data_IF_903316833184
#
_entry.id   IF_903316833184
#
_cell.length_a   1.000
_cell.length_b   1.000
_cell.length_c   1.000
_cell.angle_alpha   90.00
_cell.angle_beta   90.00
_cell.angle_gamma   90.00
#
_symmetry.space_group_name_H-M   'P 1'
#
loop_
_entity.id
_entity.type
_entity.pdbx_description
1 polymer ?
#
# COMPACT_ATOMS: atom_id res chain seq x y z
N UNK A 1 -3.55 -19.23 13.60
CA UNK A 1 -3.65 -18.76 12.38
C UNK A 1 -5.10 -18.36 11.35
N UNK A 2 -5.74 -17.46 11.48
CA UNK A 2 -6.62 -16.89 10.44
C UNK A 2 -6.59 -16.56 9.40
N UNK A 3 -7.23 -16.29 8.80
CA UNK A 3 -7.07 -16.00 6.83
C UNK A 3 -8.23 -15.25 6.16
N UNK A 4 -8.28 -14.18 5.80
CA UNK A 4 -9.25 -13.64 4.97
C UNK A 4 -8.76 -13.36 3.37
N UNK A 5 -9.57 -13.71 2.36
CA UNK A 5 -9.00 -14.02 0.82
C UNK A 5 -9.95 -12.84 -0.11
N UNK A 6 -9.17 -12.19 -0.66
CA UNK A 6 -9.80 -10.87 -1.31
C UNK A 6 -9.51 -10.82 -3.26
N UNK A 7 -10.06 -11.44 -3.45
CA UNK A 7 -9.56 -11.80 -5.19
C UNK A 7 -10.15 -10.36 -6.11
N UNK A 8 -8.92 -10.47 -6.89
CA UNK A 8 -8.85 -9.37 -7.51
C UNK A 8 -10.60 -8.27 -8.41
N UNK A 9 -10.83 -9.87 -8.57
CA UNK A 9 -12.28 -9.34 -9.77
C UNK A 9 -13.50 -9.55 -8.29
N UNK A 10 -13.19 -9.44 -7.41
CA UNK A 10 -14.37 -8.55 -6.32
C UNK A 10 -14.17 -7.61 -5.39
N UNK A 11 -13.01 -6.52 -5.93
CA UNK A 11 -12.71 -5.60 -5.35
C UNK A 11 -14.33 -4.52 -5.86
N UNK A 12 -14.04 -3.51 -5.37
CA UNK A 12 -15.08 -2.67 -5.81
C UNK A 12 -14.18 -1.80 -6.80
N UNK A 13 -14.83 -1.17 -7.79
CA UNK A 13 -14.41 -0.66 -8.89
C UNK A 13 -15.57 0.32 -9.67
N UNK A 14 -14.56 1.33 -9.85
CA UNK A 14 -15.14 2.81 -10.52
C UNK A 14 -14.15 3.25 -11.78
N UNK A 15 -14.77 3.97 -12.31
CA UNK A 15 -14.22 4.52 -13.55
C UNK A 15 -15.15 6.04 -13.97
N UNK A 16 -13.94 6.77 -14.08
CA UNK A 16 -14.48 8.16 -14.23
C UNK A 16 -13.74 8.83 -15.50
N UNK A 17 -12.96 8.01 -16.53
CA UNK A 17 -12.80 8.61 -17.62
C UNK A 17 -11.19 8.80 -17.21
N UNK A 18 -10.45 9.42 -16.25
CA UNK A 18 -9.18 10.11 -16.16
C UNK A 18 -8.81 8.87 -15.07
N UNK A 19 -9.46 8.73 -14.23
CA UNK A 19 -9.11 7.72 -13.13
C UNK A 19 -10.04 6.23 -13.20
N UNK A 20 -9.43 5.21 -13.08
CA UNK A 20 -9.62 3.98 -12.91
C UNK A 20 -9.28 3.08 -11.65
N UNK A 21 -10.34 3.43 -10.63
CA UNK A 21 -9.62 2.67 -9.10
C UNK A 21 -9.88 1.21 -8.97
N UNK A 22 -9.59 0.69 -8.33
CA UNK A 22 -9.89 -0.55 -7.66
C UNK A 22 -9.74 -0.63 -6.12
N UNK A 23 -10.94 -0.83 -5.32
CA UNK A 23 -11.11 -0.27 -3.75
C UNK A 23 -10.90 -1.92 -2.96
N UNK A 24 -9.94 -2.34 -2.58
CA UNK A 24 -9.60 -3.39 -1.87
C UNK A 24 -10.82 -3.36 -0.53
N UNK A 25 -11.08 -2.57 0.19
CA UNK A 25 -11.48 -1.76 1.26
C UNK A 25 -12.81 -1.01 1.10
N UNK A 26 -14.04 -0.91 1.61
CA UNK A 26 -15.05 -0.01 1.36
C UNK A 26 -14.23 0.92 1.22
N UNK A 27 -14.55 2.17 0.31
CA UNK A 27 -14.08 3.36 0.20
C UNK A 27 -15.20 4.15 -0.76
N UNK A 28 -14.90 5.79 -0.76
CA UNK A 28 -16.07 6.69 -1.50
C UNK A 28 -17.29 5.69 -1.50
N UNK A 29 -18.23 5.42 -2.83
CA UNK A 29 -19.45 4.55 -2.57
C UNK A 29 -19.58 3.71 -2.48
N UNK A 30 -18.51 2.88 -2.61
CA UNK A 30 -18.47 1.81 -3.03
C UNK A 30 -18.21 1.05 -1.33
N UNK A 31 -19.29 0.50 -1.00
CA UNK A 31 -19.49 -0.48 0.38
C UNK A 31 -19.51 -1.91 0.58
N UNK A 32 -19.05 -2.56 0.90
CA UNK A 32 -18.50 -4.10 1.39
C UNK A 32 -18.64 -4.31 2.48
N UNK A 33 -19.88 -4.63 3.68
CA UNK A 33 -19.72 -5.08 5.15
C UNK A 33 -18.47 -5.64 6.00
N UNK A 34 -18.44 -6.47 4.69
CA UNK A 34 -16.99 -7.80 4.95
C UNK A 34 -15.45 -7.20 4.82
N UNK A 35 -15.55 -5.90 4.02
CA UNK A 35 -14.20 -5.84 3.92
C UNK A 35 -14.30 -3.96 3.65
N UNK A 36 -14.68 -4.00 5.29
CA UNK A 36 -14.32 -2.09 6.05
C UNK A 36 -13.02 -2.12 5.99
N UNK A 37 -12.10 -2.96 6.46
CA UNK A 37 -10.64 -2.29 6.48
C UNK A 37 -10.31 -4.16 7.31
N UNK A 38 -9.32 -3.94 7.19
CA UNK A 38 -8.43 -5.35 8.16
C UNK A 38 -7.19 -4.35 8.91
N UNK A 39 -7.46 -5.19 10.24
CA UNK A 39 -6.93 -4.02 11.36
C UNK A 39 -6.72 -2.70 10.99
N UNK A 40 -5.65 -2.14 11.38
CA UNK A 40 -5.84 -0.82 10.77
C UNK A 40 -5.44 0.20 9.63
N UNK A 41 -5.69 -0.90 8.66
CA UNK A 41 -5.10 -0.66 7.09
C UNK A 41 -6.55 -0.37 6.95
N UNK A 42 -7.15 0.71 6.60
CA UNK A 42 -8.41 1.49 5.94
C UNK A 42 -8.65 1.39 4.87
N UNK A 43 -7.60 1.60 3.65
CA UNK A 43 -7.40 1.56 2.59
C UNK A 43 -6.78 1.28 1.84
N UNK A 44 -6.78 0.71 0.59
CA UNK A 44 -6.10 -0.28 -0.05
C UNK A 44 -6.47 0.11 -1.78
N UNK A 45 -6.43 0.88 -2.71
CA UNK A 45 -6.49 1.63 -3.78
C UNK A 45 -5.94 1.11 -4.58
N UNK A 46 -5.77 0.70 -6.01
CA UNK A 46 -5.13 0.35 -7.03
C UNK A 46 -5.54 1.06 -8.39
N UNK A 47 -5.04 2.32 -8.25
CA UNK A 47 -4.98 3.35 -9.09
C UNK A 47 -4.35 3.19 -10.84
N UNK A 48 -4.77 3.83 -11.98
CA UNK A 48 -4.78 3.94 -13.34
C UNK A 48 -5.00 5.19 -13.20
N UNK A 49 -4.04 6.52 -13.61
CA UNK A 49 -4.50 7.47 -13.80
C UNK A 49 -4.04 8.30 -15.76
N UNK A 50 -4.90 8.92 -15.89
CA UNK A 50 -4.34 9.12 -17.16
C UNK A 50 -3.44 10.10 -17.15
N UNK A 51 -2.88 10.44 -18.42
CA UNK A 51 -1.96 11.76 -18.49
C UNK A 51 -2.47 13.31 -18.40
N UNK A 52 -1.40 13.90 -17.00
CA UNK A 52 -1.62 15.32 -16.90
C UNK A 52 -2.94 15.47 -16.16
N UNK A 53 -4.24 14.35 -16.08
CA UNK A 53 -4.97 14.30 -15.10
C UNK A 53 -4.48 13.91 -13.53
N UNK A 54 -5.69 13.90 -12.71
CA UNK A 54 -4.90 14.27 -10.94
C UNK A 54 -6.22 14.43 -10.35
N UNK A 55 -6.13 13.95 -8.74
CA UNK A 55 -6.64 14.38 -7.86
C UNK A 55 -6.31 15.86 -7.61
N UNK A 56 -7.78 16.66 -7.45
CA UNK A 56 -7.83 17.96 -7.36
C UNK A 56 -7.43 18.32 -5.94
N UNK A 57 -7.64 19.66 -5.52
CA UNK A 57 -7.38 19.83 -3.43
C UNK A 57 -8.09 19.50 -2.76
N UNK A 58 -7.67 18.15 -2.02
CA UNK A 58 -8.35 17.95 -1.08
C UNK A 58 -8.06 17.28 0.35
N UNK A 59 -8.96 17.62 1.38
CA UNK A 59 -8.17 17.17 2.65
C UNK A 59 -8.18 15.77 2.87
N UNK A 60 -7.18 16.03 4.27
CA UNK A 60 -7.58 14.61 4.78
C UNK A 60 -7.00 14.71 6.48
N UNK A 61 -7.58 14.23 7.38
CA UNK A 61 -6.83 14.45 8.58
C UNK A 61 -6.97 12.98 9.45
N UNK A 62 -5.68 12.57 10.47
CA UNK A 62 -5.65 11.81 11.37
C UNK A 62 -5.91 10.38 10.50
N UNK A 63 -4.97 10.55 9.37
CA UNK A 63 -4.58 9.33 8.57
C UNK A 63 -3.36 9.67 7.89
N UNK A 64 -2.60 8.30 8.03
CA UNK A 64 -1.69 7.98 7.49
C UNK A 64 -1.70 7.39 5.83
N UNK A 65 -1.48 8.44 4.96
CA UNK A 65 -1.22 7.99 3.09
C UNK A 65 0.11 7.66 3.01
N UNK A 66 0.33 6.78 2.15
CA UNK A 66 0.93 5.84 1.56
C UNK A 66 0.81 5.70 -0.06
N UNK A 67 1.59 6.53 -0.59
CA UNK A 67 1.38 6.01 -2.10
C UNK A 67 2.87 5.54 -3.07
N UNK A 68 2.65 4.58 -3.07
CA UNK A 68 3.63 3.85 -4.15
C UNK A 68 3.20 3.50 -5.65
N UNK A 69 4.16 3.87 -6.33
CA UNK A 69 4.31 4.15 -7.76
C UNK A 69 4.62 2.29 -8.51
N UNK A 70 3.70 2.17 -8.85
CA UNK A 70 3.86 1.15 -10.08
C UNK A 70 4.61 1.39 -11.58
N UNK A 71 4.28 1.98 -12.14
CA UNK A 71 4.23 2.88 -13.22
C UNK A 71 4.03 4.57 -13.45
N UNK A 72 4.90 4.96 -14.32
CA UNK A 72 4.89 6.69 -14.28
C UNK A 72 5.10 7.69 -13.13
N UNK A 73 4.66 8.70 -13.30
CA UNK A 73 4.94 9.81 -12.42
C UNK A 73 4.04 10.38 -11.98
N UNK A 74 4.38 10.40 -10.07
CA UNK A 74 3.25 11.09 -9.72
C UNK A 74 4.07 12.46 -8.70
N UNK A 75 2.94 13.79 -9.20
CA UNK A 75 3.62 14.71 -8.78
C UNK A 75 2.49 14.76 -7.26
N UNK A 76 3.01 14.96 -6.31
CA UNK A 76 2.17 15.49 -5.05
C UNK A 76 2.44 16.96 -5.18
N UNK A 77 1.12 17.78 -4.07
CA UNK A 77 0.99 19.36 -4.56
C UNK A 77 0.80 18.84 -3.14
N UNK A 78 1.13 20.20 -2.06
CA UNK A 78 0.00 20.49 -0.79
C UNK A 78 0.18 21.87 -0.08
N UNK A 79 -0.50 22.12 0.50
CA UNK A 79 -0.81 23.44 1.24
C UNK A 79 0.35 23.62 2.28
N UNK A 80 1.25 23.20 2.34
CA UNK A 80 2.55 23.41 2.78
C UNK A 80 3.61 23.54 1.96
N UNK A 81 3.43 23.78 0.76
CA UNK A 81 3.91 24.00 -0.21
C UNK A 81 4.90 23.51 -0.89
N UNK A 82 5.03 21.75 -0.35
CA UNK A 82 5.66 20.09 -0.74
C UNK A 82 5.10 20.72 -2.52
N UNK A 83 6.09 20.09 -3.79
CA UNK A 83 5.61 19.83 -4.64
C UNK A 83 7.01 18.56 -4.97
N UNK A 84 6.43 17.45 -5.19
CA UNK A 84 7.95 16.43 -5.56
C UNK A 84 7.51 15.39 -6.49
N UNK A 85 7.76 15.06 -7.42
CA UNK A 85 7.14 13.67 -8.63
C UNK A 85 7.73 12.61 -8.10
N UNK A 86 7.51 11.80 -8.13
CA UNK A 86 7.46 10.31 -6.96
C UNK A 86 7.20 9.01 -8.12
N UNK A 87 8.45 8.09 -8.10
CA UNK A 87 8.34 7.29 -9.14
C UNK A 87 8.52 6.18 -8.84
N UNK A 88 8.36 5.03 -9.96
CA UNK A 88 8.61 3.30 -9.18
C UNK A 88 10.34 3.33 -8.81
N UNK A 89 9.73 2.51 -7.23
CA UNK A 89 11.41 2.79 -6.55
C UNK A 89 11.54 3.73 -5.17
N UNK A 90 10.09 4.55 -5.66
CA UNK A 90 9.92 5.62 -4.37
C UNK A 90 8.61 5.04 -3.66
N UNK A 91 8.79 5.59 -2.16
CA UNK A 91 7.61 5.70 -2.05
C UNK A 91 7.00 6.68 -1.10
N UNK A 92 6.02 7.53 -1.28
CA UNK A 92 5.57 8.55 -0.41
C UNK A 92 5.10 8.16 1.27
N UNK A 93 4.96 8.90 2.13
CA UNK A 93 4.53 8.86 3.21
C UNK A 93 4.04 10.15 3.68
N UNK A 94 2.92 10.64 3.99
CA UNK A 94 2.17 11.60 4.74
C UNK A 94 1.85 11.06 6.07
N UNK A 95 1.71 12.18 7.03
CA UNK A 95 0.75 12.17 8.22
C UNK A 95 -0.04 13.13 8.38
N UNK A 96 -1.55 12.64 8.20
CA UNK A 96 -2.21 13.97 8.00
C UNK A 96 -2.71 14.99 9.39
N UNK A 97 -2.21 14.41 10.26
CA UNK A 97 -2.18 14.82 11.54
C UNK A 97 -3.41 15.92 11.73
N UNK A 98 -3.13 17.28 12.36
CA UNK A 98 -4.88 18.23 12.40
C UNK A 98 -4.77 18.34 11.38
N UNK A 99 -4.90 18.23 10.05
CA UNK A 99 -5.15 18.26 8.81
C UNK A 99 -4.06 18.83 7.70
N UNK A 100 -4.64 18.27 6.52
CA UNK A 100 -3.51 18.90 5.58
C UNK A 100 -4.39 18.53 4.06
N UNK A 101 -4.91 19.92 3.46
CA UNK A 101 -4.98 20.07 2.24
C UNK A 101 -4.16 18.90 0.63
N UNK A 102 -3.99 18.58 0.37
CA UNK A 102 -3.23 17.76 -1.10
C UNK A 102 -3.65 17.42 -1.88
N UNK A 103 -3.04 17.15 -3.85
CA UNK A 103 -3.49 17.17 -4.88
C UNK A 103 -2.21 16.57 -5.22
N UNK A 104 -2.61 15.26 -6.13
CA UNK A 104 -1.84 14.63 -6.74
C UNK A 104 -2.42 14.25 -8.45
N UNK A 105 -1.00 14.61 -9.23
CA UNK A 105 -1.18 14.36 -10.32
C UNK A 105 -0.46 13.67 -11.20
N UNK A 106 -0.73 12.96 -12.07
CA UNK A 106 0.08 12.31 -12.89
C UNK A 106 1.05 14.04 -13.65
N UNK A 107 2.40 13.75 -13.50
CA UNK A 107 3.31 14.35 -13.75
C UNK A 107 3.87 14.34 -15.57
N UNK A 108 3.31 12.87 -16.54
CA UNK A 108 3.54 12.75 -17.45
C UNK A 108 2.15 13.27 -18.43
N UNK A 109 2.98 14.14 -19.57
CA UNK A 109 1.43 14.15 -20.99
C UNK A 109 1.51 13.26 -21.85
N UNK A 110 2.04 12.07 -21.58
CA UNK A 110 1.73 10.44 -22.52
C UNK A 110 1.78 9.60 -21.85
N UNK A 111 1.80 9.15 -20.74
CA UNK A 111 2.04 8.19 -20.01
C UNK A 111 0.95 7.86 -18.99
N UNK A 112 0.74 7.05 -18.92
CA UNK A 112 -0.55 6.82 -17.55
C UNK A 112 0.51 6.30 -16.12
N UNK A 113 -0.15 6.38 -15.16
CA UNK A 113 0.48 6.24 -13.68
C UNK A 113 -0.13 4.96 -13.43
N UNK A 114 0.52 3.97 -12.75
CA UNK A 114 -0.50 3.22 -11.91
C UNK A 114 0.49 3.59 -10.63
N UNK A 115 -0.36 3.67 -9.51
CA UNK A 115 -0.29 3.37 -8.12
C UNK A 115 -1.08 2.76 -7.42
N UNK A 116 -0.26 2.26 -5.93
CA UNK A 116 -1.10 1.79 -4.91
C UNK A 116 -1.08 3.02 -3.82
N UNK A 117 -2.06 3.28 -3.34
CA UNK A 117 -2.69 4.17 -2.45
C UNK A 117 -3.44 3.64 -1.15
N UNK A 118 -2.59 3.69 -0.04
CA UNK A 118 -2.91 2.96 1.13
C UNK A 118 -2.78 3.66 2.35
N UNK A 119 -4.17 3.79 2.69
CA UNK A 119 -4.53 4.88 4.13
C UNK A 119 -4.30 3.49 5.60
N UNK A 120 -3.71 3.83 6.57
CA UNK A 120 -3.52 3.12 7.63
C UNK A 120 -3.68 4.32 8.95
N UNK A 121 -4.84 3.95 9.77
CA UNK A 121 -5.16 5.05 10.93
C UNK A 121 -3.76 5.29 11.75
N UNK A 122 -3.71 5.97 12.50
CA UNK A 122 -2.21 6.33 12.76
C UNK A 122 -2.99 6.33 14.64
N UNK A 123 -1.56 5.89 14.97
CA UNK A 123 -1.49 5.32 16.60
C UNK A 123 -1.84 6.80 17.50
N UNK A 124 -1.40 7.75 17.08
CA UNK A 124 -1.56 8.77 17.90
C UNK A 124 -2.16 9.94 16.58
N UNK A 125 -3.45 10.72 16.76
CA UNK A 125 -4.22 11.72 15.98
C UNK A 125 -3.82 12.88 16.54
N UNK A 126 -3.94 14.24 15.52
CA UNK A 126 -3.83 15.40 15.95
C UNK A 126 -2.42 15.92 15.98
N UNK A 127 -1.79 14.92 15.52
CA UNK A 127 -0.46 15.30 15.57
C UNK A 127 0.21 16.20 14.64
N UNK A 128 1.48 16.78 14.40
CA UNK A 128 1.71 17.96 13.25
C UNK A 128 1.58 17.04 11.71
N UNK A 129 1.27 17.69 10.95
CA UNK A 129 1.03 17.17 9.29
C UNK A 129 2.36 16.83 9.18
N UNK A 130 2.83 15.73 9.07
CA UNK A 130 4.08 15.70 7.79
C UNK A 130 4.14 14.94 6.58
N UNK A 131 4.94 14.86 5.83
CA UNK A 131 5.40 14.55 4.31
C UNK A 131 6.51 14.17 4.23
N UNK A 132 6.64 13.45 3.59
CA UNK A 132 8.06 12.88 3.03
C UNK A 132 8.26 11.85 1.86
N UNK A 133 9.48 11.56 0.95
CA UNK A 133 9.33 10.83 -0.34
C UNK A 133 11.05 10.50 0.20
N UNK A 134 10.38 8.93 0.24
CA UNK A 134 11.39 7.68 0.28
C UNK A 134 12.18 7.24 -1.05
N UNK A 135 13.61 7.53 -1.33
CA UNK A 135 13.90 6.25 -2.16
C UNK A 135 14.20 5.12 -1.25
N UNK A 136 13.53 3.86 -1.66
CA UNK A 136 13.72 2.70 -1.21
C UNK A 136 14.58 1.75 -1.88
N UNK A 137 14.82 2.24 -3.39
CA UNK A 137 15.84 1.36 -4.64
C UNK A 137 16.82 0.32 -4.13
N UNK A 138 17.87 1.24 -2.50
CA UNK A 138 18.58 0.53 -2.28
C UNK A 138 18.13 -0.66 -1.44
N UNK A 139 16.83 -0.36 -0.66
CA UNK A 139 16.85 -1.47 0.34
C UNK A 139 16.19 -2.67 -0.70
N UNK A 140 15.73 -2.42 -1.93
CA UNK A 140 15.09 -3.61 -3.22
C UNK A 140 16.21 -4.12 -2.97
N UNK A 141 16.33 -5.57 -2.68
CA UNK A 141 16.93 -6.77 -3.03
C UNK A 141 16.24 -8.57 -3.27
N UNK A 142 16.75 -8.71 -4.70
CA UNK A 142 16.08 -9.66 -5.31
C UNK A 142 16.17 -10.94 -4.59
N UNK A 143 14.80 -11.62 -4.49
CA UNK A 143 14.40 -13.37 -3.88
C UNK A 143 14.60 -12.63 -2.38
N UNK A 144 14.52 -11.60 -1.94
CA UNK A 144 13.70 -10.82 -0.23
C UNK A 144 12.92 -10.16 0.13
N UNK A 145 12.55 -10.38 0.84
CA UNK A 145 11.49 -8.94 1.42
C UNK A 145 12.17 -8.03 1.98
N UNK A 146 12.07 -7.24 1.67
CA UNK A 146 12.91 -6.13 1.96
C UNK A 146 11.75 -4.96 2.68
N UNK A 147 12.01 -4.63 3.91
CA UNK A 147 11.65 -3.86 4.88
C UNK A 147 11.57 -2.49 4.07
N UNK A 148 10.63 -1.83 3.78
CA UNK A 148 10.39 -0.30 3.26
C UNK A 148 9.59 0.78 4.24
N UNK A 149 8.79 0.62 5.41
CA UNK A 149 8.07 1.09 5.44
C UNK A 149 8.48 0.90 7.33
N UNK A 150 8.85 1.69 8.48
CA UNK A 150 8.83 1.12 9.97
C UNK A 150 8.03 1.74 10.97
N UNK A 151 7.90 1.79 11.73
CA UNK A 151 7.39 2.82 13.27
C UNK A 151 8.92 3.41 13.46
N UNK A 152 9.67 2.93 14.14
CA UNK A 152 10.70 3.05 14.87
C UNK A 152 12.11 3.89 13.97
N UNK A 153 12.24 4.14 12.59
CA UNK A 153 14.11 4.27 12.36
C UNK A 153 14.43 3.16 11.60
N UNK A 154 14.08 2.09 11.87
CA UNK A 154 14.72 0.69 11.20
C UNK A 154 14.40 1.02 9.33
N UNK A 155 13.70 2.19 9.17
CA UNK A 155 14.00 2.28 7.47
C UNK A 155 13.77 3.69 7.19
N UNK A 156 14.15 4.49 6.40
CA UNK A 156 14.46 5.55 6.13
C UNK A 156 12.47 6.38 6.26
N UNK A 157 12.10 5.59 5.85
CA UNK A 157 10.51 5.45 5.52
C UNK A 157 9.98 5.50 6.95
N UNK A 158 9.27 6.51 7.89
CA UNK A 158 8.77 6.17 9.16
C UNK A 158 6.94 6.10 9.03
N UNK A 159 6.07 5.69 9.35
CA UNK A 159 4.96 5.40 10.08
C UNK A 159 4.46 5.97 11.19
N UNK A 160 3.32 6.74 12.21
CA UNK A 160 2.51 7.41 13.19
C UNK A 160 1.83 5.84 13.32
N UNK A 161 2.18 4.69 13.31
CA UNK A 161 1.48 3.49 13.37
C UNK A 161 2.94 2.39 13.58
N UNK A 162 1.89 1.16 14.71
CA UNK A 162 2.62 0.32 15.13
C UNK A 162 2.68 -0.85 13.39
N UNK A 163 3.33 -0.20 12.06
CA UNK A 163 3.05 -0.89 10.86
C UNK A 163 4.19 -1.27 10.22
N UNK A 164 4.37 -2.11 9.67
CA UNK A 164 5.62 -2.48 8.98
C UNK A 164 5.14 -3.22 7.51
N UNK A 165 5.70 -2.10 6.49
CA UNK A 165 5.49 -3.00 4.96
C UNK A 165 6.48 -3.34 4.00
N UNK A 166 6.71 -4.71 3.73
CA UNK A 166 7.64 -4.84 2.83
C UNK A 166 7.63 -5.61 1.41
N UNK A 167 8.05 -5.11 0.61
CA UNK A 167 8.13 -5.53 -0.72
C UNK A 167 9.19 -6.60 -1.50
N UNK A 168 8.84 -7.88 -1.71
CA UNK A 168 8.95 -9.18 -2.35
C UNK A 168 9.65 -8.53 -4.03
N UNK A 169 10.46 -8.75 -4.55
CA UNK A 169 10.88 -9.12 -5.91
C UNK A 169 11.71 -10.59 -6.36
N UNK A 170 10.43 -11.97 -6.50
CA UNK A 170 11.00 -12.80 -6.13
C UNK A 170 10.72 -13.73 -6.92
N UNK A 171 11.43 -14.44 -7.46
CA UNK A 171 11.53 -15.70 -8.70
C UNK A 171 10.42 -16.68 -8.53
N UNK A 172 9.88 -17.50 -9.47
CA UNK A 172 9.49 -18.77 -9.19
C UNK A 172 10.34 -19.83 -8.67
N UNK A 173 9.82 -20.33 -7.56
CA UNK A 173 10.44 -21.50 -6.89
C UNK A 173 10.73 -21.00 -5.47
N UNK A 174 10.82 -19.76 -5.59
CA UNK A 174 11.20 -19.78 -4.01
C UNK A 174 10.50 -19.76 -2.99
N UNK A 175 10.83 -20.36 -1.59
CA UNK A 175 10.27 -20.09 -0.08
C UNK A 175 10.37 -19.51 0.34
N UNK A 176 9.12 -18.42 1.04
CA UNK A 176 9.85 -17.31 2.02
C UNK A 176 8.68 -17.41 3.10
N UNK A 177 9.73 -17.00 4.31
CA UNK A 177 8.76 -17.10 5.73
C UNK A 177 9.04 -15.33 5.54
N UNK A 178 7.61 -15.34 6.42
CA UNK A 178 7.46 -13.87 6.87
C UNK A 178 7.10 -13.67 8.67
N UNK A 179 7.76 -13.25 9.03
CA UNK A 179 7.66 -13.56 10.43
C UNK A 179 7.30 -12.03 11.05
N UNK A 180 5.68 -12.04 11.61
CA UNK A 180 5.57 -10.82 11.74
C UNK A 180 6.34 -10.38 13.03
N UNK A 181 6.19 -8.94 13.22
CA UNK A 181 7.09 -8.06 14.15
C UNK A 181 6.02 -7.88 15.38
N UNK A 182 5.38 -7.98 15.68
CA UNK A 182 4.05 -7.99 16.77
C UNK A 182 3.24 -9.03 17.06
N UNK A 183 2.87 -9.87 18.17
CA UNK A 183 1.71 -10.74 18.00
C UNK A 183 0.57 -9.78 18.12
N UNK A 184 0.29 -8.77 18.26
CA UNK A 184 -0.85 -7.89 18.16
C UNK A 184 -1.22 -7.74 16.84
N UNK A 185 -0.42 -7.93 16.07
CA UNK A 185 -0.31 -7.21 14.30
C UNK A 185 -0.96 -8.60 13.45
N UNK A 186 -1.55 -8.17 12.26
CA UNK A 186 -1.93 -9.05 10.93
C UNK A 186 -1.11 -8.58 9.51
N UNK A 187 -0.86 -9.30 8.99
CA UNK A 187 -0.19 -9.25 7.48
C UNK A 187 -0.96 -9.30 6.70
N UNK A 188 -1.55 -7.87 6.07
CA UNK A 188 -2.33 -8.14 4.78
C UNK A 188 -0.54 -8.51 3.59
N UNK A 189 -0.97 -9.99 2.27
CA UNK A 189 -0.98 -9.77 1.07
C UNK A 189 -1.07 -9.14 0.23
N UNK A 190 -0.64 -8.17 -0.28
CA UNK A 190 -1.27 -8.08 -1.78
C UNK A 190 0.08 -8.66 -2.78
N UNK A 191 -0.67 -9.06 -3.86
CA UNK A 191 0.47 -9.85 -5.12
C UNK A 191 0.42 -8.55 -6.19
N UNK A 192 1.10 -7.80 -6.15
CA UNK A 192 1.18 -7.01 -7.41
C UNK A 192 1.10 -7.50 -8.10
N UNK A 193 2.37 -8.38 -8.87
CA UNK A 193 2.42 -9.29 -9.77
C UNK A 193 2.70 -10.40 -9.73
N UNK A 194 2.56 -11.97 -10.58
CA UNK A 194 2.93 -12.93 -10.65
C UNK A 194 1.43 -13.89 -9.60
N UNK A 195 1.90 -14.86 -8.87
CA UNK A 195 1.30 -15.76 -8.02
C UNK A 195 2.08 -16.71 -7.33
N UNK A 196 1.87 -16.63 -5.99
CA UNK A 196 1.84 -16.82 -4.66
C UNK A 196 1.10 -18.10 -4.60
N UNK A 197 1.79 -18.93 -3.57
CA UNK A 197 0.69 -19.49 -2.49
C UNK A 197 1.24 -19.38 -1.25
N UNK A 198 -0.23 -19.52 -0.22
CA UNK A 198 -0.04 -19.18 0.72
C UNK A 198 -0.94 -20.24 1.88
N UNK A 199 -0.59 -20.80 2.83
CA UNK A 199 -1.80 -21.82 3.35
C UNK A 199 -2.58 -22.37 2.50
N UNK A 200 -2.26 -23.30 1.58
CA UNK A 200 -3.06 -23.85 0.04
C UNK A 200 -3.63 -23.21 -0.32
N UNK A 201 -3.64 -21.59 -0.86
CA UNK A 201 -4.75 -20.85 -1.04
C UNK A 201 -3.49 -20.25 -2.39
N UNK A 202 -3.73 -20.37 -3.64
CA UNK A 202 -3.12 -19.58 -4.75
C UNK A 202 -3.76 -18.16 -5.19
N UNK A 203 -2.53 -17.24 -4.90
CA UNK A 203 -3.62 -15.68 -5.04
C UNK A 203 -2.47 -15.13 -6.18
N UNK A 204 -2.98 -15.00 -7.07
CA UNK A 204 -2.38 -14.46 -8.71
C UNK A 204 -2.81 -12.49 -8.42
N UNK A 205 -2.26 -11.62 -9.61
CA UNK A 205 -2.14 -10.60 -9.68
C UNK A 205 -3.28 -10.35 -9.40
N UNK A 206 -2.96 -8.99 -8.21
CA UNK A 206 -3.97 -8.02 -7.82
C UNK A 206 -4.94 -8.95 -6.58
N UNK A 207 -4.93 -10.50 -6.29
CA UNK A 207 -4.98 -10.79 -5.35
C UNK A 207 -4.87 -10.56 -3.71
N UNK A 208 -5.43 -10.17 -3.15
CA UNK A 208 -5.16 -9.99 -1.91
C UNK A 208 -5.24 -11.04 -0.38
N UNK A 209 -4.42 -11.08 0.52
CA UNK A 209 -5.17 -12.07 1.41
C UNK A 209 -4.76 -11.56 2.85
N UNK A 210 -5.64 -11.43 4.04
CA UNK A 210 -5.06 -11.42 5.53
C UNK A 210 -4.50 -12.54 6.38
N UNK A 211 -3.72 -12.20 6.92
CA UNK A 211 -3.33 -13.09 8.46
C UNK A 211 -3.33 -12.72 9.40
N UNK A 212 -3.96 -13.34 10.18
CA UNK A 212 -3.72 -12.43 11.28
C UNK A 212 -3.98 -13.72 12.64
N UNK A 213 -3.73 -13.69 14.27
CA UNK A 213 -3.70 -14.69 15.24
C UNK A 213 -2.73 -16.33 14.57
N UNK A 214 -1.22 -15.32 14.34
CA UNK A 214 -0.19 -16.14 13.69
C UNK A 214 0.86 -15.56 14.03
N UNK A 215 2.57 -16.41 14.34
CA UNK A 215 3.77 -15.42 14.56
C UNK A 215 4.39 -15.62 13.14
N UNK A 216 4.01 -16.04 12.11
CA UNK A 216 4.37 -16.52 10.66
C UNK A 216 3.36 -17.14 9.59
N UNK A 217 4.24 -16.65 7.72
CA UNK A 217 3.52 -16.98 7.04
C UNK A 217 4.49 -17.53 6.04
N UNK A 218 4.19 -18.55 5.65
CA UNK A 218 5.06 -18.95 4.45
C UNK A 218 4.52 -18.94 2.95
N UNK A 219 5.11 -18.33 2.23
CA UNK A 219 4.76 -18.19 0.74
C UNK A 219 5.55 -18.60 -0.34
N UNK A 220 4.71 -19.48 -0.66
CA UNK A 220 5.48 -20.00 -2.08
C UNK A 220 5.43 -19.45 -3.30
N UNK A 221 6.23 -19.25 -4.08
CA UNK A 221 6.59 -18.54 -5.37
C UNK A 221 6.04 -19.18 -6.60
N UNK A 222 4.93 -19.37 -7.22
CA UNK A 222 5.06 -19.97 -8.12
C UNK A 222 4.85 -19.64 -9.51
N UNK A 223 5.05 -18.00 -9.54
CA UNK A 223 5.90 -17.37 -11.40
C UNK A 223 6.35 -16.22 -10.40
N UNK A 224 7.25 -16.03 -11.09
CA UNK A 224 7.97 -14.84 -11.08
C UNK A 224 7.25 -13.67 -10.31
N UNK A 225 7.19 -13.20 -9.02
CA UNK A 225 5.93 -12.14 -8.71
C UNK A 225 6.64 -11.15 -7.42
N UNK A 226 5.99 -9.98 -7.87
CA UNK A 226 6.33 -8.58 -7.06
C UNK A 226 5.09 -8.21 -6.30
N UNK A 227 5.41 -8.85 -4.64
CA UNK A 227 4.35 -8.97 -3.70
C UNK A 227 4.88 -7.54 -2.51
N UNK A 228 3.30 -7.22 -2.40
CA UNK A 228 3.62 -5.78 -1.08
C UNK A 228 3.05 -6.54 0.43
N UNK A 229 3.80 -6.52 1.44
CA UNK A 229 3.32 -7.13 2.95
C UNK A 229 2.99 -6.27 4.01
N UNK A 230 1.63 -5.82 4.19
CA UNK A 230 1.34 -4.49 5.34
C UNK A 230 1.38 -5.46 6.31
N UNK A 231 2.03 -5.16 7.17
CA UNK A 231 1.67 -6.02 8.49
C UNK A 231 0.99 -4.66 9.71
N UNK A 232 -0.20 -4.66 9.85
CA UNK A 232 -1.18 -3.50 10.58
C UNK A 232 -1.22 -3.72 11.81
N UNK A 233 -1.77 -3.26 12.82
CA UNK A 233 -2.38 -3.46 14.61
C UNK A 233 -3.53 -4.12 13.87
N UNK A 234 -4.00 -5.04 14.93
CA UNK A 234 -5.73 -5.75 14.46
C UNK A 234 -6.74 -5.23 15.18
N UNK A 235 -5.88 -4.37 16.37
CA UNK A 235 -6.98 -3.71 17.42
C UNK A 235 -6.45 -1.95 17.69
#
# INVERSE_FOLDING_TARGET
MKMVVDKANSRGYANHGWLKTYHTFSFANYYNPKRVHFGMLRVLNDDTVAPSEGFDTHPHKNMEVISIPLNGYLRHGDSIQNSETITPGDIQVMSAGTGIFHSEFNDSAEQQLEFLQIWVFPREENTKPKYNNYDVRSLLKKNELSLILSPDGETPAAINQDAWFSIGELDAGQIKEYKLHKKSTGVYLFVIEGEVEVNNTVLSKRDGAGFYETDSITIEVLKDSRILLMEVPMN
#
